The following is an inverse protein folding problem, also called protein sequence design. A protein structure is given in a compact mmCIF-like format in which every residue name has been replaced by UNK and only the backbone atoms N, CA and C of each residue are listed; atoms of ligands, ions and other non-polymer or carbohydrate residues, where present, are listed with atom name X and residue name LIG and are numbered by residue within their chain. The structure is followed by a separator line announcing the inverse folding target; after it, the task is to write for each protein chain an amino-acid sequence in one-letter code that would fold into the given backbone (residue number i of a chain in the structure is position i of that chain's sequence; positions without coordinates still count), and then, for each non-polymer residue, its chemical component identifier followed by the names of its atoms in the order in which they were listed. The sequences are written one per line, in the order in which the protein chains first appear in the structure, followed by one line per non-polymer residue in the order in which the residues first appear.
data_IF_616559241791
#
_entry.id   IF_616559241791
#
_cell.length_a   1.000
_cell.length_b   1.000
_cell.length_c   1.000
_cell.angle_alpha   90.00
_cell.angle_beta   90.00
_cell.angle_gamma   90.00
#
_symmetry.space_group_name_H-M   'P 1'
#
loop_
_entity.id
_entity.type
_entity.pdbx_description
1 polymer ?
#
# COMPACT_ATOMS: atom_id res chain seq x y z
N UNK A 1 20.22 -39.86 55.30
CA UNK A 1 20.58 -39.10 53.30
C UNK A 1 19.21 -38.27 53.37
N UNK A 2 19.64 -37.10 53.44
CA UNK A 2 18.75 -36.03 53.09
C UNK A 2 18.92 -35.53 52.04
N UNK A 3 17.67 -35.34 51.08
CA UNK A 3 17.48 -35.04 49.77
C UNK A 3 17.28 -33.46 49.97
N UNK A 4 17.99 -32.66 49.32
CA UNK A 4 18.14 -30.87 49.12
C UNK A 4 16.96 -30.58 48.45
N UNK A 5 16.16 -30.14 49.09
CA UNK A 5 14.50 -29.74 48.18
C UNK A 5 15.50 -28.40 47.75
N UNK A 6 15.09 -28.12 46.07
CA UNK A 6 14.59 -27.50 45.28
C UNK A 6 13.85 -26.38 45.32
N UNK A 7 13.69 -25.16 45.97
CA UNK A 7 13.26 -23.78 46.39
C UNK A 7 13.27 -23.15 44.78
N UNK A 8 12.69 -23.36 44.19
CA UNK A 8 12.26 -21.87 42.81
C UNK A 8 11.83 -21.14 43.78
N UNK A 9 13.14 -19.56 43.25
CA UNK A 9 12.95 -18.33 43.41
C UNK A 9 11.31 -17.75 43.37
N UNK A 10 11.05 -17.36 44.57
CA UNK A 10 9.75 -16.71 44.80
C UNK A 10 9.54 -15.70 44.08
N UNK A 11 8.24 -15.84 43.63
CA UNK A 11 7.45 -14.79 42.59
C UNK A 11 7.66 -13.14 43.26
N UNK A 12 8.49 -12.59 41.90
CA UNK A 12 8.77 -10.99 41.91
C UNK A 12 7.50 -10.11 41.81
N UNK A 13 7.54 -9.00 42.47
CA UNK A 13 6.47 -8.06 42.71
C UNK A 13 5.53 -8.14 41.74
N UNK A 14 4.65 -7.71 41.91
CA UNK A 14 2.98 -6.71 41.37
C UNK A 14 3.51 -5.68 40.63
N UNK A 15 3.22 -5.47 39.50
CA UNK A 15 2.94 -4.41 39.44
C UNK A 15 3.39 -3.44 37.98
N UNK A 16 4.75 -3.92 37.60
CA UNK A 16 5.34 -3.45 36.26
C UNK A 16 5.08 -4.50 35.20
N UNK A 17 4.96 -3.62 33.90
CA UNK A 17 4.92 -4.39 32.72
C UNK A 17 6.65 -4.75 32.32
N UNK A 18 6.72 -6.32 31.75
CA UNK A 18 8.20 -6.49 31.45
C UNK A 18 8.89 -5.71 30.43
N UNK A 19 10.18 -5.52 30.12
CA UNK A 19 10.95 -4.81 29.08
C UNK A 19 10.53 -4.76 28.15
N UNK A 20 10.07 -6.10 27.70
CA UNK A 20 9.36 -6.70 26.23
C UNK A 20 8.26 -6.03 25.81
N UNK A 21 6.81 -6.41 26.75
CA UNK A 21 5.82 -5.76 26.85
C UNK A 21 5.99 -3.63 27.15
N UNK A 22 6.86 -3.35 27.41
CA UNK A 22 6.97 -1.88 26.96
C UNK A 22 7.49 -1.70 25.97
N UNK A 23 8.59 -2.43 25.07
CA UNK A 23 8.80 -2.48 23.74
C UNK A 23 7.90 -2.46 22.91
N UNK A 24 6.54 -3.64 23.45
CA UNK A 24 5.61 -3.87 22.62
C UNK A 24 4.23 -2.94 22.24
N UNK A 25 4.06 -1.82 23.40
CA UNK A 25 3.56 -0.73 23.98
C UNK A 25 3.86 0.41 23.37
N UNK A 26 5.09 0.70 23.40
CA UNK A 26 5.44 1.52 21.96
C UNK A 26 5.78 1.58 20.76
N UNK A 27 6.26 0.47 19.94
CA UNK A 27 5.62 0.01 18.69
C UNK A 27 3.85 -0.26 18.81
N UNK A 28 3.34 -0.17 19.51
CA UNK A 28 1.53 -0.35 19.44
C UNK A 28 1.09 0.97 19.48
N UNK A 29 1.37 2.32 20.60
CA UNK A 29 1.48 3.37 20.62
C UNK A 29 1.78 4.43 19.10
N UNK A 30 3.01 3.93 18.33
CA UNK A 30 3.20 4.37 17.22
C UNK A 30 2.36 4.01 16.40
N UNK A 31 2.09 2.79 15.86
CA UNK A 31 1.25 2.29 14.97
C UNK A 31 -0.15 1.80 15.57
N UNK A 32 -0.69 2.89 16.13
CA UNK A 32 -2.02 2.04 16.74
C UNK A 32 -3.45 1.17 15.85
N UNK A 33 -3.09 1.84 14.76
CA UNK A 33 -3.92 1.24 13.69
C UNK A 33 -3.58 0.16 12.95
N UNK A 34 -2.14 -0.34 12.97
CA UNK A 34 -1.57 -1.96 12.98
C UNK A 34 -1.99 -2.95 14.10
N UNK A 35 -1.51 -4.31 13.24
CA UNK A 35 -1.91 -5.06 14.33
C UNK A 35 -0.07 -5.26 14.24
N UNK A 36 0.47 -5.17 15.88
CA UNK A 36 1.69 -5.50 16.09
C UNK A 36 2.22 -7.06 15.91
N UNK A 37 2.81 -7.27 14.58
CA UNK A 37 3.88 -8.43 15.09
C UNK A 37 5.10 -8.45 15.24
N UNK A 38 4.94 -9.24 16.93
CA UNK A 38 6.29 -8.65 17.78
C UNK A 38 6.99 -9.81 17.74
N UNK A 39 8.45 -10.07 17.69
CA UNK A 39 9.79 -10.75 16.68
C UNK A 39 9.87 -11.52 18.71
N UNK A 40 9.45 -12.44 19.02
CA UNK A 40 9.66 -13.31 20.44
C UNK A 40 10.24 -14.58 20.37
N UNK A 41 11.58 -14.94 19.83
CA UNK A 41 12.32 -16.26 19.24
C UNK A 41 12.14 -16.54 18.15
N UNK A 42 11.49 -17.75 17.55
CA UNK A 42 10.90 -18.49 16.34
C UNK A 42 9.57 -18.14 16.03
N UNK A 43 8.96 -16.74 16.81
CA UNK A 43 7.53 -16.62 16.41
C UNK A 43 7.73 -14.88 16.19
N UNK A 44 6.98 -14.35 15.60
CA UNK A 44 5.98 -13.13 15.70
C UNK A 44 4.24 -13.31 16.77
N UNK A 45 4.66 -12.91 18.11
CA UNK A 45 3.44 -13.22 18.98
C UNK A 45 2.68 -11.33 18.99
N UNK A 46 1.39 -11.94 19.01
CA UNK A 46 0.42 -10.82 19.05
C UNK A 46 -0.29 -10.49 20.26
N UNK A 47 -0.56 -9.35 21.36
CA UNK A 47 -0.68 -9.55 22.31
C UNK A 47 -2.57 -8.16 22.47
N UNK A 48 -3.03 -8.21 22.95
CA UNK A 48 -4.00 -7.86 23.50
C UNK A 48 -5.03 -7.86 22.55
N UNK A 49 -5.78 -6.66 22.20
CA UNK A 49 -6.60 -6.30 20.69
C UNK A 49 -5.87 -7.08 19.82
N UNK A 50 -4.86 -6.31 19.45
CA UNK A 50 -3.93 -7.19 18.28
C UNK A 50 -4.03 -8.90 18.34
N UNK A 51 -4.22 -9.12 19.20
CA UNK A 51 -4.15 -11.08 19.23
C UNK A 51 -5.32 -11.00 19.07
N UNK A 52 -6.49 -10.88 19.30
CA UNK A 52 -7.67 -10.96 19.29
C UNK A 52 -8.48 -10.98 18.13
N UNK A 53 -8.10 -9.59 17.56
CA UNK A 53 -8.74 -9.72 15.93
C UNK A 53 -7.11 -10.76 15.00
N UNK A 54 -6.15 -10.74 15.47
CA UNK A 54 -5.20 -11.74 14.36
C UNK A 54 -5.82 -13.40 14.56
N UNK A 55 -6.49 -13.26 15.94
CA UNK A 55 -6.73 -15.06 16.02
C UNK A 55 -8.34 -15.13 15.11
N UNK A 56 -9.05 -14.28 15.37
CA UNK A 56 -10.38 -14.73 14.43
C UNK A 56 -10.03 -14.36 13.33
N UNK A 57 -8.71 -13.70 12.68
CA UNK A 57 -8.69 -13.04 11.63
C UNK A 57 -8.20 -14.05 10.34
N UNK A 58 -7.46 -15.13 11.27
CA UNK A 58 -5.77 -16.21 10.92
C UNK A 58 -6.59 -17.39 11.31
N UNK A 59 -7.90 -17.36 11.71
CA UNK A 59 -7.68 -19.07 12.38
C UNK A 59 -6.90 -19.33 13.52
N UNK A 60 -6.19 -18.53 14.41
CA UNK A 60 -4.96 -18.87 15.36
C UNK A 60 -5.69 -19.30 17.00
N UNK A 61 -5.06 -20.18 17.07
CA UNK A 61 -5.68 -20.66 18.71
C UNK A 61 -5.19 -19.15 19.28
N UNK A 62 -5.47 -18.55 20.52
CA UNK A 62 -5.69 -17.74 21.30
C UNK A 62 -5.35 -18.25 22.63
N UNK A 63 -4.51 -18.01 23.32
CA UNK A 63 -3.73 -18.07 24.37
C UNK A 63 -3.01 -17.34 25.43
N UNK A 64 -2.93 -17.38 26.68
CA UNK A 64 -1.92 -16.70 27.45
C UNK A 64 -0.75 -17.43 28.32
N UNK A 65 0.26 -16.54 28.31
CA UNK A 65 1.33 -16.56 28.78
C UNK A 65 1.88 -15.72 30.09
N UNK A 66 1.13 -14.39 30.01
CA UNK A 66 1.51 -13.30 30.77
C UNK A 66 0.04 -12.68 32.04
N UNK A 67 0.24 -12.20 32.83
CA UNK A 67 -0.38 -11.34 33.60
C UNK A 67 -0.27 -10.14 33.87
N UNK A 68 -1.46 -9.16 33.62
CA UNK A 68 -1.39 -8.23 32.90
C UNK A 68 -0.88 -7.42 35.19
N UNK A 69 -0.90 -6.11 35.07
CA UNK A 69 -0.77 -5.17 36.30
C UNK A 69 -2.16 -5.51 37.21
N UNK A 70 -2.88 -5.76 36.73
CA UNK A 70 -4.27 -6.75 37.40
C UNK A 70 -4.70 -7.56 37.78
N UNK A 71 -3.95 -8.20 37.50
CA UNK A 71 -3.77 -10.35 37.57
C UNK A 71 -4.64 -10.47 36.13
N UNK A 72 -4.94 -10.19 35.37
CA UNK A 72 -5.68 -10.37 33.79
C UNK A 72 -5.21 -11.01 33.48
N UNK A 73 -5.38 -12.35 32.39
CA UNK A 73 -4.68 -12.88 31.91
C UNK A 73 -4.48 -12.11 30.15
N UNK A 74 -2.87 -11.62 29.65
CA UNK A 74 -2.64 -11.24 28.50
C UNK A 74 -3.54 -12.20 27.52
N UNK A 75 -4.33 -11.92 26.46
CA UNK A 75 -4.39 -12.32 25.53
C UNK A 75 -3.69 -12.66 24.17
N UNK A 76 -2.88 -13.67 24.04
CA UNK A 76 -1.60 -14.04 23.01
C UNK A 76 -2.04 -14.82 21.79
N UNK A 77 -1.72 -14.19 20.70
CA UNK A 77 -1.44 -15.66 19.81
C UNK A 77 0.00 -15.31 18.90
N UNK A 78 0.08 -16.37 18.30
CA UNK A 78 1.46 -16.14 17.12
C UNK A 78 2.05 -17.15 16.21
N UNK A 79 2.22 -16.94 15.38
CA UNK A 79 2.38 -17.20 13.90
C UNK A 79 4.26 -17.46 13.78
N UNK A 80 4.38 -18.52 13.24
CA UNK A 80 6.06 -18.87 13.16
C UNK A 80 6.71 -18.16 12.04
N UNK A 81 7.99 -17.38 12.68
CA UNK A 81 8.62 -16.39 12.17
C UNK A 81 8.54 -17.23 10.18
N UNK A 82 9.25 -18.21 10.20
CA UNK A 82 9.48 -18.85 8.66
C UNK A 82 8.08 -19.02 7.68
N UNK A 83 6.69 -18.88 8.37
CA UNK A 83 5.95 -19.16 7.86
C UNK A 83 5.27 -17.23 7.51
N UNK A 84 5.75 -16.89 8.03
CA UNK A 84 5.33 -14.94 8.31
C UNK A 84 4.97 -14.54 7.11
N UNK A 85 4.89 -14.51 6.12
CA UNK A 85 4.41 -13.85 4.34
C UNK A 85 3.31 -14.66 4.06
N UNK A 86 3.12 -15.59 4.74
CA UNK A 86 2.03 -16.11 4.23
C UNK A 86 0.56 -15.75 5.39
N UNK A 87 0.60 -15.61 6.15
CA UNK A 87 -0.14 -14.98 7.49
C UNK A 87 -0.44 -13.80 7.14
N UNK A 88 0.96 -12.61 6.82
CA UNK A 88 0.62 -10.85 6.29
C UNK A 88 -0.25 -11.12 4.98
N UNK A 89 0.30 -11.80 4.22
CA UNK A 89 -0.68 -11.85 3.40
C UNK A 89 -2.67 -12.00 3.43
N UNK A 90 -2.68 -12.67 4.40
CA UNK A 90 -3.93 -13.39 5.09
C UNK A 90 -4.43 -11.72 5.55
N UNK A 91 -3.89 -11.19 6.42
CA UNK A 91 -4.17 -10.35 6.88
C UNK A 91 -4.29 -9.18 6.24
N UNK A 92 -3.64 -8.64 4.98
CA UNK A 92 -3.49 -7.77 4.08
C UNK A 92 -4.65 -7.56 3.12
N UNK A 93 -4.84 -9.21 3.11
CA UNK A 93 -6.17 -9.04 2.14
C UNK A 93 -7.38 -8.68 2.79
N UNK A 94 -7.63 -8.77 3.63
CA UNK A 94 -8.76 -8.45 4.54
C UNK A 94 -8.91 -6.92 5.20
N UNK A 95 -7.86 -6.39 4.71
CA UNK A 95 -7.75 -4.85 4.91
C UNK A 95 -6.85 -4.92 5.73
N UNK A 96 -6.53 -5.22 6.83
CA UNK A 96 -5.55 -4.91 8.34
C UNK A 96 -4.30 -4.72 7.21
N UNK A 97 -3.69 -3.32 8.18
CA UNK A 97 -2.36 -3.01 8.68
C UNK A 97 -1.34 -4.23 9.32
N UNK A 98 0.04 -4.45 9.04
CA UNK A 98 0.18 -4.96 10.09
C UNK A 98 2.17 -4.23 10.19
N UNK A 99 2.24 -4.27 11.38
CA UNK A 99 3.51 -3.81 12.08
C UNK A 99 4.57 -4.68 12.24
N UNK A 100 5.23 -4.66 11.30
CA UNK A 100 6.57 -5.82 11.92
C UNK A 100 7.42 -5.45 12.72
N UNK A 101 7.99 -5.77 13.87
CA UNK A 101 8.36 -5.06 15.14
C UNK A 101 9.78 -6.43 15.15
N UNK A 102 11.02 -6.18 14.51
CA UNK A 102 12.08 -7.31 14.66
C UNK A 102 13.11 -6.78 15.75
N UNK A 103 13.86 -7.92 15.84
CA UNK A 103 15.01 -7.90 16.48
C UNK A 103 16.25 -7.09 15.83
N UNK A 104 16.85 -5.73 16.56
CA UNK A 104 17.52 -4.94 15.68
C UNK A 104 18.82 -5.17 16.61
N UNK A 105 19.18 -6.10 17.19
CA UNK A 105 20.36 -6.44 17.76
C UNK A 105 20.74 -7.41 18.30
N UNK A 106 21.92 -8.41 17.96
CA UNK A 106 22.30 -9.49 18.31
C UNK A 106 22.23 -10.16 19.56
N UNK A 107 21.53 -11.23 19.43
CA UNK A 107 20.60 -11.66 21.15
C UNK A 107 21.53 -12.20 22.07
N UNK A 108 22.90 -12.67 21.31
CA UNK A 108 24.09 -13.26 21.90
C UNK A 108 25.14 -12.40 22.75
N UNK A 109 25.02 -10.80 22.40
CA UNK A 109 25.55 -9.66 22.24
C UNK A 109 24.82 -8.62 23.58
N UNK A 110 23.53 -8.87 23.37
CA UNK A 110 22.23 -7.91 24.43
C UNK A 110 22.81 -8.02 25.35
N UNK A 111 23.10 -7.14 26.69
CA UNK A 111 22.59 -6.86 28.03
C UNK A 111 21.75 -6.62 28.30
N UNK A 112 20.95 -7.79 28.19
CA UNK A 112 19.30 -7.96 28.76
C UNK A 112 18.30 -7.89 27.36
N UNK A 113 17.26 -7.64 27.95
CA UNK A 113 16.25 -7.39 26.98
C UNK A 113 16.68 -7.29 25.20
N UNK A 114 16.66 -7.87 24.81
CA UNK A 114 17.05 -7.48 22.98
C UNK A 114 15.98 -6.49 22.91
N UNK A 115 16.46 -5.03 21.97
CA UNK A 115 15.72 -4.11 21.86
C UNK A 115 15.52 -4.84 20.23
N UNK A 116 13.99 -3.97 19.88
CA UNK A 116 13.08 -4.60 19.54
C UNK A 116 12.99 -2.91 18.26
N UNK A 117 12.43 -3.00 16.96
CA UNK A 117 11.90 -1.50 16.42
C UNK A 117 11.01 -2.64 15.44
N UNK A 118 10.34 -1.61 14.94
CA UNK A 118 9.32 -1.78 13.67
C UNK A 118 9.86 -1.47 12.28
N UNK A 119 10.51 -2.65 11.47
CA UNK A 119 11.50 -2.29 10.86
C UNK A 119 10.82 -1.77 9.18
N UNK A 120 9.21 -2.41 9.44
CA UNK A 120 8.18 -2.47 8.30
C UNK A 120 6.56 -2.14 8.41
N UNK A 121 5.90 -1.72 8.21
CA UNK A 121 4.52 -2.13 7.87
C UNK A 121 4.10 -2.01 6.84
N UNK A 122 3.22 -3.37 6.37
CA UNK A 122 2.94 -3.62 5.70
C UNK A 122 1.64 -3.36 5.56
N UNK A 123 0.65 -3.22 4.58
CA UNK A 123 -0.79 -2.31 4.17
C UNK A 123 -0.80 -3.03 2.51
N UNK A 124 -2.38 -3.35 2.04
CA UNK A 124 -2.84 -3.14 0.78
C UNK A 124 -1.84 -2.99 -0.20
N UNK A 125 -1.67 -1.56 0.12
CA UNK A 125 -1.08 -0.90 -1.11
C UNK A 125 0.71 -1.14 -1.01
N UNK A 126 1.03 -2.00 -0.03
CA UNK A 126 2.25 -1.99 0.35
C UNK A 126 2.50 -3.65 0.37
N UNK A 127 1.96 -4.65 0.00
CA UNK A 127 2.38 -5.88 -0.15
C UNK A 127 3.00 -6.49 -1.49
N UNK A 128 4.28 -6.23 -1.53
CA UNK A 128 4.43 -6.31 -2.72
C UNK A 128 5.63 -8.11 -3.10
N UNK A 129 4.78 -9.20 -1.98
CA UNK A 129 5.29 -10.61 -2.39
C UNK A 129 5.07 -11.06 -3.95
N UNK A 130 5.64 -11.10 -4.70
CA UNK A 130 4.93 -11.69 -5.92
C UNK A 130 4.22 -13.12 -6.03
N UNK A 131 4.37 -14.08 -4.92
CA UNK A 131 3.44 -15.19 -4.86
C UNK A 131 1.98 -14.64 -4.52
N UNK A 132 1.30 -13.35 -3.78
CA UNK A 132 0.37 -13.13 -3.42
C UNK A 132 0.01 -12.16 -4.56
N UNK A 133 0.44 -11.35 -6.01
CA UNK A 133 0.32 -10.34 -6.36
C UNK A 133 0.43 -11.20 -7.83
N UNK A 134 -1.02 -10.71 -8.88
CA UNK A 134 -1.14 -11.15 -9.93
C UNK A 134 -0.17 -10.14 -10.78
N UNK A 135 0.81 -10.46 -11.43
CA UNK A 135 1.93 -9.83 -11.70
C UNK A 135 1.42 -9.07 -13.31
N UNK A 136 0.52 -9.27 -13.91
CA UNK A 136 -0.16 -8.62 -14.95
C UNK A 136 -1.48 -7.67 -14.59
N UNK A 137 -1.57 -6.98 -13.23
CA UNK A 137 -2.49 -6.40 -13.01
C UNK A 137 -1.61 -5.11 -11.99
N UNK A 138 -1.58 -3.95 -12.25
CA UNK A 138 -1.26 -2.89 -11.38
C UNK A 138 -1.37 -3.38 -10.01
N UNK A 139 -0.46 -2.92 -8.96
CA UNK A 139 -0.86 -2.91 -7.85
C UNK A 139 -0.82 -1.53 -7.04
N UNK A 140 -1.54 -0.69 -7.45
CA UNK A 140 -1.95 0.88 -7.39
C UNK A 140 -2.03 1.34 -5.96
N UNK A 141 -1.50 1.76 -5.43
CA UNK A 141 -1.89 2.67 -3.84
C UNK A 141 -1.81 4.40 -4.71
N UNK A 142 -3.22 5.14 -4.11
CA UNK A 142 -3.51 6.37 -4.21
C UNK A 142 -3.47 7.32 -3.16
N UNK A 143 -2.93 8.28 -3.50
CA UNK A 143 -3.25 9.36 -2.64
C UNK A 143 -4.36 10.73 -3.24
N UNK A 144 -5.11 11.37 -2.05
CA UNK A 144 -5.72 12.52 -2.03
C UNK A 144 -4.73 13.63 -1.55
N UNK A 145 -5.14 14.81 -2.08
CA UNK A 145 -4.65 16.12 -1.17
C UNK A 145 -5.84 16.26 -0.57
N UNK A 146 -5.25 17.53 -0.16
CA UNK A 146 -6.26 18.34 0.84
C UNK A 146 -7.58 19.12 -0.14
N UNK A 147 -8.57 19.28 -0.09
CA UNK A 147 -9.62 19.52 -0.56
C UNK A 147 -9.34 21.27 -0.27
N UNK A 148 -9.09 21.96 -0.96
CA UNK A 148 -8.79 23.39 -0.87
C UNK A 148 -9.41 24.13 -2.28
N UNK A 149 -10.26 24.75 -1.85
CA UNK A 149 -11.43 25.22 -2.80
C UNK A 149 -12.03 24.80 -4.03
N UNK A 150 -11.67 25.05 -5.15
CA UNK A 150 -12.18 24.36 -6.15
C UNK A 150 -11.21 22.87 -6.53
N UNK A 151 -10.26 22.85 -6.47
CA UNK A 151 -9.32 22.11 -6.98
C UNK A 151 -8.87 20.87 -5.61
N UNK A 152 -8.33 19.26 -5.99
CA UNK A 152 -7.85 18.44 -5.37
C UNK A 152 -7.20 17.55 -6.43
N UNK A 153 -5.91 17.24 -5.55
CA UNK A 153 -4.69 16.79 -6.36
C UNK A 153 -4.86 15.29 -5.97
N UNK A 154 -4.94 13.62 -7.09
CA UNK A 154 -4.23 12.72 -6.78
C UNK A 154 -2.93 12.27 -7.18
N UNK A 155 -2.51 11.55 -6.68
CA UNK A 155 -1.42 10.76 -7.10
C UNK A 155 -1.76 8.98 -7.37
N UNK A 156 -0.78 8.44 -7.99
CA UNK A 156 -0.82 7.09 -7.96
C UNK A 156 0.26 6.63 -8.43
N UNK A 157 0.71 5.33 -7.46
CA UNK A 157 2.11 4.84 -7.57
C UNK A 157 1.90 3.49 -7.46
N UNK A 158 2.44 2.93 -8.25
CA UNK A 158 2.61 0.94 -8.80
C UNK A 158 4.13 1.11 -7.81
N UNK A 159 4.13 0.68 -6.62
CA UNK A 159 5.44 0.08 -5.78
C UNK A 159 6.13 -1.07 -6.98
N UNK A 160 5.60 -1.75 -7.85
CA UNK A 160 6.37 -2.67 -7.78
C UNK A 160 6.54 -2.61 -9.18
N UNK A 161 6.44 -1.38 -9.85
CA UNK A 161 7.07 -0.92 -11.22
C UNK A 161 7.96 0.36 -11.23
N UNK A 162 7.77 1.22 -9.98
CA UNK A 162 7.34 2.47 -9.83
C UNK A 162 6.93 3.58 -10.78
N UNK A 163 5.93 3.06 -11.40
CA UNK A 163 4.85 3.78 -12.31
C UNK A 163 4.34 4.79 -11.14
N UNK A 164 4.81 6.02 -11.55
CA UNK A 164 4.12 7.25 -10.48
C UNK A 164 3.58 8.29 -10.81
N UNK A 165 2.23 8.51 -11.32
CA UNK A 165 1.83 9.88 -11.97
C UNK A 165 0.54 10.52 -10.73
N UNK A 166 0.32 11.57 -11.48
CA UNK A 166 -0.52 13.06 -10.65
C UNK A 166 -1.64 13.10 -11.71
N UNK A 167 -2.65 13.81 -10.69
CA UNK A 167 -3.49 14.81 -11.70
C UNK A 167 -3.91 15.66 -10.68
N UNK A 168 -5.34 16.50 -11.08
CA UNK A 168 -5.47 17.24 -10.61
C UNK A 168 -7.01 17.72 -11.18
N UNK A 169 -7.84 17.67 -10.22
CA UNK A 169 -9.42 17.70 -10.47
C UNK A 169 -10.13 18.84 -10.00
N UNK A 170 -10.58 19.87 -11.14
CA UNK A 170 -10.99 21.31 -10.59
C UNK A 170 -12.78 21.35 -10.68
N UNK A 171 -12.72 22.20 -10.23
CA UNK A 171 -15.01 22.41 -10.57
C UNK A 171 -15.52 21.74 -9.79
N UNK A 172 -16.97 21.86 -9.84
CA UNK A 172 -18.27 21.13 -9.13
C UNK A 172 -18.51 19.87 -9.48
N UNK A 173 -17.56 18.83 -10.35
CA UNK A 173 -17.88 17.80 -10.63
C UNK A 173 -16.39 17.07 -10.40
N UNK A 174 -15.44 17.49 -9.92
CA UNK A 174 -14.02 17.14 -9.20
C UNK A 174 -14.17 15.87 -8.49
N UNK A 175 -15.39 15.62 -7.42
CA UNK A 175 -15.67 14.62 -6.97
C UNK A 175 -16.13 13.49 -7.43
N UNK A 176 -16.50 13.48 -8.32
CA UNK A 176 -17.44 12.40 -8.93
C UNK A 176 -16.69 11.69 -9.82
N UNK A 177 -15.25 12.81 -10.59
CA UNK A 177 -14.59 12.05 -11.50
C UNK A 177 -13.35 11.48 -10.46
N UNK A 178 -12.97 11.79 -9.29
CA UNK A 178 -12.39 10.95 -8.37
C UNK A 178 -12.87 9.42 -8.08
N UNK A 179 -14.28 9.63 -7.92
CA UNK A 179 -14.94 8.16 -7.76
C UNK A 179 -15.06 7.71 -8.84
N UNK A 180 -14.93 7.83 -9.89
CA UNK A 180 -15.15 7.31 -11.41
C UNK A 180 -13.51 6.64 -11.60
N UNK A 181 -12.81 7.53 -11.26
CA UNK A 181 -11.60 7.38 -11.22
C UNK A 181 -10.59 6.06 -9.87
N UNK A 182 -11.74 5.80 -8.89
CA UNK A 182 -11.25 5.25 -8.03
C UNK A 182 -11.84 3.61 -8.40
N UNK A 183 -12.81 3.73 -8.97
CA UNK A 183 -13.73 2.60 -9.79
C UNK A 183 -12.96 1.94 -10.71
N UNK A 184 -12.51 2.94 -11.61
CA UNK A 184 -11.52 2.72 -12.94
C UNK A 184 -10.28 1.64 -12.57
N UNK A 185 -9.31 2.73 -11.69
CA UNK A 185 -8.15 2.23 -11.26
C UNK A 185 -7.91 1.33 -10.51
N UNK A 186 -9.12 1.03 -9.22
CA UNK A 186 -9.63 -0.02 -8.18
C UNK A 186 -7.67 -0.14 -7.08
N UNK A 187 -7.80 1.54 -6.74
CA UNK A 187 -6.30 1.02 -5.86
C UNK A 187 -6.72 0.21 -4.84
N UNK A 188 -5.41 -0.32 -4.24
CA UNK A 188 -5.56 -1.15 -3.32
C UNK A 188 -5.69 -1.13 -2.01
N UNK A 189 -5.39 0.45 -1.61
CA UNK A 189 -5.26 1.74 -0.71
C UNK A 189 -5.31 3.15 -1.11
N UNK A 190 -6.01 3.51 -0.70
CA UNK A 190 -5.80 5.11 -0.48
C UNK A 190 -5.48 5.43 0.35
N UNK A 191 -4.63 6.85 0.32
CA UNK A 191 -4.37 7.44 1.34
C UNK A 191 -5.00 8.86 1.57
N UNK A 192 -5.30 9.65 2.60
CA UNK A 192 -6.23 10.94 2.37
C UNK A 192 -5.61 11.51 3.80
N UNK A 193 -5.68 12.98 4.14
CA UNK A 193 -5.75 13.62 4.92
C UNK A 193 -6.86 13.58 6.10
N UNK A 194 -6.58 13.70 7.02
CA UNK A 194 -7.21 12.94 8.34
C UNK A 194 -9.20 13.78 8.29
N UNK A 195 -8.88 15.17 8.03
CA UNK A 195 -9.54 16.21 7.78
C UNK A 195 -10.76 15.98 6.66
N UNK A 196 -10.28 14.94 5.95
CA UNK A 196 -11.12 14.42 4.85
C UNK A 196 -12.39 13.33 4.58
N UNK A 197 -13.51 14.16 4.47
CA UNK A 197 -14.49 12.79 4.81
C UNK A 197 -15.01 12.10 3.62
N UNK A 198 -14.00 11.33 2.93
CA UNK A 198 -13.91 10.45 1.72
C UNK A 198 -15.25 9.67 1.70
N UNK A 199 -15.34 9.02 2.29
CA UNK A 199 -16.54 8.04 2.14
C UNK A 199 -17.77 8.33 1.55
N UNK A 200 -17.85 10.32 1.78
CA UNK A 200 -19.01 10.62 1.72
C UNK A 200 -19.14 11.52 0.19
N UNK A 201 -17.63 12.16 -0.10
CA UNK A 201 -17.53 12.61 -0.78
C UNK A 201 -17.07 11.64 -2.45
N UNK A 202 -16.38 10.62 -1.73
CA UNK A 202 -16.09 9.56 -3.24
C UNK A 202 -16.99 8.11 -2.89
N UNK A 203 -18.40 7.75 -3.07
CA UNK A 203 -18.89 6.73 -2.61
C UNK A 203 -18.23 4.77 -2.89
N UNK A 204 -17.20 5.03 -3.65
CA UNK A 204 -16.67 3.81 -4.40
C UNK A 204 -15.99 3.26 -3.43
N UNK A 205 -15.02 4.47 -2.66
CA UNK A 205 -14.42 3.88 -1.64
C UNK A 205 -15.35 3.09 -0.43
N UNK A 206 -16.26 3.19 0.17
CA UNK A 206 -17.24 2.10 0.59
C UNK A 206 -17.50 1.05 -0.17
N UNK A 207 -18.08 1.33 -1.35
CA UNK A 207 -18.64 0.08 -2.19
C UNK A 207 -17.65 -1.05 -1.86
N UNK A 208 -16.62 -0.78 -2.89
CA UNK A 208 -15.52 -1.21 -3.44
C UNK A 208 -14.49 -1.96 -2.25
N UNK A 209 -15.26 -2.01 -0.43
CA UNK A 209 -13.79 -1.56 0.23
C UNK A 209 -13.18 -1.35 0.16
N UNK A 210 -12.42 -0.10 -0.37
CA UNK A 210 -11.03 0.39 -0.64
C UNK A 210 -10.64 0.45 0.93
N UNK A 211 -9.37 -0.23 1.25
CA UNK A 211 -8.99 0.37 2.71
C UNK A 211 -8.52 1.98 2.28
N UNK A 212 -8.44 2.65 3.65
CA UNK A 212 -8.26 4.25 3.86
C UNK A 212 -6.90 4.27 4.66
N UNK A 213 -6.22 5.10 4.55
CA UNK A 213 -4.70 5.69 5.66
C UNK A 213 -5.07 6.73 5.45
N UNK A 214 -5.22 6.83 6.76
CA UNK A 214 -5.23 8.61 7.18
C UNK A 214 -4.39 9.15 7.62
N UNK A 215 -3.56 10.82 7.40
CA UNK A 215 -2.53 10.78 7.80
C UNK A 215 -3.07 12.04 8.20
N UNK A 216 -1.49 12.73 9.07
CA UNK A 216 -2.32 13.90 9.41
C UNK A 216 -1.91 15.27 8.46
N UNK A 217 -3.03 16.64 8.76
CA UNK A 217 -2.64 17.03 7.85
C UNK A 217 -1.51 17.93 7.21
N UNK A 218 -0.58 17.96 8.15
CA UNK A 218 0.75 18.65 7.79
C UNK A 218 1.89 17.47 6.78
N UNK A 219 1.24 16.32 6.79
CA UNK A 219 1.73 15.59 6.21
C UNK A 219 1.43 16.03 4.30
N UNK A 220 0.62 16.58 4.31
CA UNK A 220 0.23 17.42 3.15
C UNK A 220 0.63 18.67 2.69
N UNK A 221 1.58 19.33 3.26
CA UNK A 221 1.82 20.96 3.26
C UNK A 221 2.04 20.84 2.51
N UNK A 222 2.12 21.96 1.65
CA UNK A 222 2.76 22.64 -0.29
C UNK A 222 4.48 22.41 -0.02
N UNK A 223 4.93 23.14 1.06
CA UNK A 223 6.58 23.30 0.58
C UNK A 223 7.27 22.07 1.44
N UNK A 224 6.73 21.23 2.19
CA UNK A 224 7.31 19.84 2.32
C UNK A 224 6.81 19.03 1.71
N UNK A 225 6.05 19.08 1.16
CA UNK A 225 5.25 17.94 -0.22
C UNK A 225 6.11 18.03 -1.01
N UNK A 226 6.61 19.50 -1.57
CA UNK A 226 7.89 20.03 -2.76
C UNK A 226 9.01 19.61 -2.60
N UNK A 227 9.47 19.42 -1.16
CA UNK A 227 10.89 19.16 -0.67
C UNK A 227 10.96 17.77 -1.05
N UNK A 228 9.77 17.12 -0.30
CA UNK A 228 10.17 15.12 -0.13
C UNK A 228 9.79 15.10 -1.69
N UNK A 229 9.45 15.60 -2.75
CA UNK A 229 9.15 14.96 -4.46
C UNK A 229 10.62 15.43 -4.84
N UNK A 230 11.07 16.54 -4.69
CA UNK A 230 12.98 16.91 -4.57
C UNK A 230 13.71 16.07 -4.70
N UNK A 231 13.42 15.97 -3.87
CA UNK A 231 14.23 14.95 -2.93
C UNK A 231 14.32 13.44 -3.77
N UNK A 232 13.33 12.87 -3.20
CA UNK A 232 13.04 11.63 -4.51
C UNK A 232 13.27 11.74 -5.75
N UNK A 233 12.86 12.46 -6.17
CA UNK A 233 13.07 12.30 -8.10
C UNK A 233 14.49 13.10 -8.03
N UNK A 234 15.18 13.47 -7.36
CA UNK A 234 16.70 13.98 -7.53
C UNK A 234 16.85 15.33 -8.09
N UNK A 235 15.58 15.89 -7.84
CA UNK A 235 15.43 17.49 -9.11
C UNK A 235 15.74 18.46 -8.50
N UNK A 236 16.31 19.42 -8.98
CA UNK A 236 16.03 20.99 -8.29
C UNK A 236 14.90 21.72 -8.39
N UNK A 237 14.06 21.38 -9.37
CA UNK A 237 13.21 22.00 -9.87
C UNK A 237 11.88 21.02 -10.47
N UNK A 238 10.59 21.36 -9.84
CA UNK A 238 9.93 19.71 -10.28
C UNK A 238 9.12 20.43 -11.63
N UNK A 239 9.95 21.55 -12.29
CA UNK A 239 8.95 22.41 -13.40
C UNK A 239 9.26 21.18 -15.05
N UNK A 240 10.65 20.22 -14.96
CA UNK A 240 10.48 19.40 -15.90
C UNK A 240 9.52 19.10 -15.63
N UNK A 241 8.60 18.14 -14.91
CA UNK A 241 7.80 17.32 -14.55
C UNK A 241 6.32 17.82 -15.26
N UNK A 242 6.45 19.47 -15.61
CA UNK A 242 4.97 19.64 -15.41
C UNK A 242 4.25 20.50 -14.50
N UNK A 243 5.13 20.40 -13.45
CA UNK A 243 4.28 20.50 -12.07
C UNK A 243 4.92 21.62 -10.94
N UNK A 244 5.16 22.93 -12.29
CA UNK A 244 5.30 24.28 -11.30
C UNK A 244 4.13 24.75 -10.85
N UNK A 245 2.48 24.77 -11.62
CA UNK A 245 1.37 25.52 -10.68
C UNK A 245 1.13 24.29 -10.38
N UNK A 246 1.36 23.08 -10.04
CA UNK A 246 0.25 22.12 -9.73
C UNK A 246 0.49 21.59 -8.41
N UNK A 247 -0.03 22.77 -7.31
CA UNK A 247 0.01 22.08 -5.80
C UNK A 247 -0.58 21.28 -5.36
N UNK A 248 -1.79 21.43 -5.92
CA UNK A 248 -2.75 20.21 -5.54
C UNK A 248 -1.97 18.78 -5.69
N UNK A 249 -1.56 18.36 -6.48
CA UNK A 249 -0.85 17.34 -7.34
C UNK A 249 -0.14 17.07 -6.77
N UNK A 250 1.05 18.27 -6.13
CA UNK A 250 2.45 17.91 -5.32
C UNK A 250 2.24 17.72 -4.21
N UNK A 251 1.02 18.19 -3.30
CA UNK A 251 0.66 18.01 -1.84
C UNK A 251 0.29 16.28 -1.95
N UNK A 252 -0.58 15.87 -3.01
CA UNK A 252 -1.08 14.52 -3.12
C UNK A 252 -0.16 13.85 -2.79
N UNK A 253 0.53 13.46 -3.85
CA UNK A 253 2.28 12.95 -4.35
C UNK A 253 3.93 13.20 -2.91
N UNK A 254 3.77 14.09 -2.31
CA UNK A 254 4.69 14.46 -1.64
C UNK A 254 3.86 13.49 -0.57
N UNK A 255 2.92 13.69 0.44
CA UNK A 255 1.98 12.80 1.28
C UNK A 255 2.16 11.57 1.12
N UNK A 256 1.96 11.20 -0.53
CA UNK A 256 2.33 9.31 -0.63
C UNK A 256 3.37 9.01 -0.75
N UNK A 257 4.67 9.87 -0.89
CA UNK A 257 6.34 9.10 -0.41
C UNK A 257 6.27 9.61 0.96
N UNK A 258 5.72 10.47 1.09
CA UNK A 258 6.29 10.51 2.85
C UNK A 258 5.93 9.44 3.49
N UNK A 259 4.78 8.97 3.29
CA UNK A 259 4.15 7.86 3.92
C UNK A 259 5.02 6.97 3.78
N UNK A 260 5.12 6.42 2.57
CA UNK A 260 5.86 5.34 1.98
C UNK A 260 7.21 5.06 2.70
N UNK A 261 7.90 6.14 2.48
CA UNK A 261 9.36 6.25 3.16
C UNK A 261 9.15 5.96 4.81
N UNK A 262 8.35 6.59 5.35
CA UNK A 262 7.84 6.29 6.88
C UNK A 262 7.49 4.83 7.22
N UNK A 263 6.67 4.35 6.09
CA UNK A 263 6.01 2.73 6.64
C UNK A 263 6.96 1.41 5.75
N UNK A 264 7.79 1.86 4.58
CA UNK A 264 8.63 1.00 4.44
C UNK A 264 10.00 0.61 5.02
N UNK A 265 10.67 1.74 5.03
CA UNK A 265 11.92 1.90 6.10
C UNK A 265 13.21 2.01 4.89
N UNK A 266 12.17 1.74 3.68
CA UNK A 266 13.53 1.81 2.85
C UNK A 266 13.58 2.80 1.40
N UNK A 267 14.58 2.56 0.66
CA UNK A 267 14.70 3.96 -0.11
C UNK A 267 13.97 3.35 -1.37
N UNK A 268 13.37 4.30 -1.90
CA UNK A 268 12.29 4.20 -2.93
C UNK A 268 13.49 4.65 -4.02
N UNK A 269 14.31 4.43 -4.46
CA UNK A 269 15.18 4.28 -5.30
C UNK A 269 14.74 4.43 -7.11
N UNK A 270 13.82 3.43 -7.03
CA UNK A 270 13.06 2.92 -8.35
C UNK A 270 12.09 4.14 -8.75
N UNK A 271 11.81 4.64 -7.52
CA UNK A 271 11.17 5.78 -8.50
C UNK A 271 11.08 7.15 -8.38
N UNK A 272 11.71 7.10 -9.65
CA UNK A 272 12.50 8.66 -10.13
C UNK A 272 11.56 8.80 -11.18
N UNK A 273 10.85 8.99 -11.71
CA UNK A 273 9.86 9.83 -12.70
C UNK A 273 8.52 10.18 -12.14
N UNK A 274 7.88 11.23 -12.31
CA UNK A 274 6.94 11.62 -12.55
C UNK A 274 6.28 11.62 -13.49
N UNK A 275 5.02 11.53 -13.66
CA UNK A 275 3.93 12.08 -15.46
C UNK A 275 2.81 12.29 -14.60
N UNK A 276 2.25 13.69 -15.20
CA UNK A 276 0.93 14.55 -15.03
C UNK A 276 -0.04 13.85 -16.15
N UNK A 277 -0.62 13.18 -15.43
CA UNK A 277 -1.94 12.84 -16.14
C UNK A 277 -2.96 14.03 -16.32
N UNK A 278 -2.98 14.20 -17.65
CA UNK A 278 -4.64 15.27 -18.22
C UNK A 278 -5.65 14.40 -18.53
N UNK A 279 -6.87 14.79 -17.98
CA UNK A 279 -8.18 14.09 -18.58
C UNK A 279 -8.10 13.95 -19.79
N UNK A 280 -8.07 15.76 -20.55
CA UNK A 280 -8.15 16.00 -22.27
C UNK A 280 -7.29 15.34 -23.02
N UNK A 281 -6.13 14.42 -22.22
CA UNK A 281 -5.01 12.87 -22.95
C UNK A 281 -6.31 12.44 -23.34
N UNK A 282 -6.94 12.05 -22.91
CA UNK A 282 -7.99 10.10 -23.30
C UNK A 282 -9.23 10.46 -22.95
N UNK A 283 -9.96 9.54 -23.56
CA UNK A 283 -11.56 9.02 -23.96
C UNK A 283 -12.09 9.17 -22.68
N UNK A 284 -12.72 9.71 -22.07
CA UNK A 284 -13.30 9.37 -20.78
C UNK A 284 -14.30 8.25 -21.23
N UNK A 285 -14.61 7.21 -20.82
CA UNK A 285 -15.25 6.06 -20.71
C UNK A 285 -15.91 5.71 -19.42
N UNK A 286 -16.63 6.08 -18.59
CA UNK A 286 -17.13 5.77 -17.46
C UNK A 286 -17.27 4.30 -17.36
N UNK A 287 -17.11 4.28 -15.59
CA UNK A 287 -16.96 2.84 -15.33
C UNK A 287 -18.29 1.88 -15.52
N UNK A 288 -19.70 2.22 -15.58
CA UNK A 288 -20.43 1.68 -15.73
C UNK A 288 -20.83 1.02 -17.45
N UNK A 289 -20.04 2.30 -18.56
CA UNK A 289 -20.01 1.81 -19.97
C UNK A 289 -18.83 0.56 -19.58
N UNK A 290 -17.59 0.74 -18.78
CA UNK A 290 -16.49 -0.32 -19.00
C UNK A 290 -17.03 -1.61 -19.05
N UNK A 291 -18.18 -1.58 -17.62
CA UNK A 291 -18.21 -2.53 -16.96
C UNK A 291 -19.56 -3.88 -18.18
N UNK A 292 -20.33 -2.74 -18.86
CA UNK A 292 -20.90 -3.12 -19.68
C UNK A 292 -20.54 -3.69 -20.97
N UNK A 293 -19.56 -3.18 -21.47
CA UNK A 293 -18.82 -3.52 -22.52
C UNK A 293 -17.92 -4.45 -22.69
N UNK A 294 -17.89 -5.03 -21.36
CA UNK A 294 -17.02 -6.30 -20.30
C UNK A 294 -15.53 -6.30 -21.01
N UNK A 295 -15.21 -4.81 -20.61
CA UNK A 295 -13.49 -4.65 -20.85
C UNK A 295 -12.40 -5.12 -20.37
N UNK A 296 -12.07 -5.38 -18.90
CA UNK A 296 -11.14 -5.62 -18.25
C UNK A 296 -12.49 -7.00 -17.22
N UNK A 297 -13.66 -6.70 -17.36
CA UNK A 297 -14.62 -8.17 -16.27
C UNK A 297 -15.59 -8.96 -17.76
N UNK A 298 -15.42 -9.64 -17.59
CA UNK A 298 -16.31 -10.43 -18.48
C UNK A 298 -17.75 -10.22 -17.27
N UNK A 299 -18.41 -11.30 -17.80
CA UNK A 299 -20.39 -11.53 -17.50
C UNK A 299 -20.41 -12.43 -16.35
N UNK A 300 -19.66 -12.80 -15.89
CA UNK A 300 -19.39 -14.09 -15.12
C UNK A 300 -18.86 -13.02 -14.21
N UNK A 301 -17.89 -12.13 -14.19
CA UNK A 301 -16.79 -11.77 -13.04
C UNK A 301 -15.69 -12.25 -13.51
N UNK A 302 -14.55 -11.47 -13.09
CA UNK A 302 -13.16 -12.06 -13.38
C UNK A 302 -12.79 -11.50 -14.77
N UNK A 303 -11.49 -11.65 -15.23
CA UNK A 303 -10.65 -11.35 -16.50
C UNK A 303 -11.79 -11.93 -17.46
N UNK A 304 -11.88 -13.06 -17.06
CA UNK A 304 -12.68 -14.60 -18.30
C UNK A 304 -13.30 -13.94 -18.60
N UNK A 305 -13.60 -14.13 -20.20
CA UNK A 305 -14.88 -13.41 -21.38
C UNK A 305 -14.94 -11.90 -21.55
N UNK A 306 -13.72 -11.15 -20.73
CA UNK A 306 -13.57 -9.65 -21.03
C UNK A 306 -13.31 -9.75 -22.41
N UNK A 307 -13.13 -8.65 -22.95
CA UNK A 307 -12.21 -7.93 -24.19
C UNK A 307 -11.02 -7.94 -23.65
N UNK A 308 -10.00 -7.63 -22.62
CA UNK A 308 -8.98 -7.93 -22.44
C UNK A 308 -8.29 -9.23 -22.36
N UNK A 309 -9.39 -9.92 -22.15
CA UNK A 309 -8.89 -11.15 -22.53
C UNK A 309 -8.66 -11.97 -23.45
N UNK A 310 -9.88 -11.77 -24.47
CA UNK A 310 -9.75 -11.67 -25.85
C UNK A 310 -8.35 -11.32 -26.21
N UNK A 311 -7.99 -10.25 -26.13
CA UNK A 311 -7.25 -9.42 -26.65
C UNK A 311 -5.58 -9.71 -26.29
N UNK A 312 -5.21 -10.30 -24.87
CA UNK A 312 -4.01 -10.31 -24.24
C UNK A 312 -3.72 -11.35 -24.78
N UNK A 313 -2.47 -11.09 -26.04
CA UNK A 313 -1.57 -12.24 -26.58
C UNK A 313 0.07 -11.65 -25.76
N UNK A 314 0.01 -10.95 -24.70
CA UNK A 314 1.41 -10.40 -24.20
C UNK A 314 1.91 -11.21 -23.79
N UNK A 315 3.08 -11.62 -23.85
CA UNK A 315 4.41 -12.77 -22.96
C UNK A 315 4.86 -12.01 -21.58
N UNK A 316 4.76 -10.48 -21.95
CA UNK A 316 5.38 -9.81 -20.32
C UNK A 316 4.34 -9.77 -19.66
N UNK A 317 4.68 -9.52 -18.16
CA UNK A 317 3.97 -8.66 -17.21
C UNK A 317 3.63 -7.53 -17.64
N UNK A 318 4.95 -7.14 -18.26
CA UNK A 318 4.80 -5.05 -18.71
C UNK A 318 3.54 -5.16 -19.33
N UNK A 319 3.77 -5.94 -20.62
CA UNK A 319 2.95 -6.00 -21.50
C UNK A 319 1.88 -5.72 -21.28
N UNK A 320 1.19 -7.18 -20.33
CA UNK A 320 -0.42 -7.23 -20.11
C UNK A 320 -0.61 -5.68 -19.03
N UNK A 321 0.03 -5.44 -18.08
CA UNK A 321 -0.51 -4.08 -17.75
C UNK A 321 -0.61 -3.17 -18.99
N UNK A 322 0.00 -2.70 -19.89
CA UNK A 322 0.03 -1.76 -20.44
C UNK A 322 -0.86 -2.25 -21.63
N UNK A 323 -1.23 -3.10 -22.31
CA UNK A 323 -2.55 -3.31 -22.98
C UNK A 323 -4.28 -3.52 -21.90
N UNK A 324 -3.89 -3.64 -20.58
CA UNK A 324 -4.84 -2.95 -19.66
C UNK A 324 -5.11 -1.58 -19.64
N UNK A 325 -4.26 -1.10 -19.06
CA UNK A 325 -4.32 0.56 -19.30
C UNK A 325 -4.70 1.19 -20.35
N UNK A 326 -4.44 0.49 -21.41
CA UNK A 326 -4.75 1.37 -23.11
C UNK A 326 -6.23 1.07 -23.23
N UNK A 327 -6.78 -0.14 -22.86
CA UNK A 327 -8.56 -0.70 -22.74
C UNK A 327 -8.84 0.21 -21.84
N UNK A 328 -8.60 0.39 -20.87
CA UNK A 328 -9.06 1.26 -19.91
C UNK A 328 -9.05 2.79 -20.12
N UNK A 329 -8.04 3.41 -20.59
CA UNK A 329 -7.66 4.78 -20.90
C UNK A 329 -7.61 5.28 -22.29
N UNK A 330 -8.06 4.73 -23.77
CA UNK A 330 -8.01 4.86 -24.88
C UNK A 330 -7.29 6.18 -25.22
N UNK A 331 -6.48 6.73 -25.75
CA UNK A 331 -6.01 8.20 -26.52
C UNK A 331 -7.19 8.83 -27.11
N UNK A 332 -7.08 10.02 -26.85
CA UNK A 332 -8.16 11.00 -27.80
C UNK A 332 -7.19 11.82 -28.91
N UNK A 333 -6.01 11.98 -28.42
CA UNK A 333 -5.75 12.64 -29.54
C UNK A 333 -4.53 11.38 -31.15
N UNK A 334 -4.77 12.46 -32.03
CA UNK A 334 -4.30 11.43 -32.95
C UNK A 334 -2.87 11.26 -33.15
N UNK A 335 -1.77 12.24 -33.09
CA UNK A 335 -0.68 12.24 -33.17
C UNK A 335 -0.02 10.49 -31.87
N UNK A 336 -0.68 11.03 -30.68
CA UNK A 336 -0.10 10.12 -29.72
C UNK A 336 -0.63 8.51 -30.08
N UNK A 337 -1.69 8.63 -30.78
CA UNK A 337 -2.28 7.32 -31.63
C UNK A 337 -1.33 6.46 -32.46
N UNK A 338 -0.89 7.62 -33.22
CA UNK A 338 0.12 6.93 -34.51
C UNK A 338 1.69 6.66 -33.82
N UNK A 339 1.84 7.54 -32.86
CA UNK A 339 3.13 7.15 -32.09
C UNK A 339 2.85 5.36 -32.02
N UNK A 340 1.64 5.09 -31.02
CA UNK A 340 1.50 3.74 -30.78
C UNK A 340 1.30 2.78 -31.98
N UNK A 341 1.25 3.08 -32.96
CA UNK A 341 0.72 2.17 -34.32
C UNK A 341 1.44 2.09 -35.13
N UNK A 342 2.76 3.05 -35.22
CA UNK A 342 4.21 2.89 -35.75
C UNK A 342 5.46 2.10 -34.82
N UNK A 343 5.34 2.48 -33.11
CA UNK A 343 5.78 1.62 -32.60
C UNK A 343 5.09 0.15 -32.49
N UNK A 344 4.44 -0.36 -32.89
CA UNK A 344 3.55 -1.19 -32.87
C UNK A 344 3.63 -2.09 -34.26
N UNK A 345 4.02 -1.59 -35.46
CA UNK A 345 4.77 -1.82 -36.87
C UNK A 345 5.78 -2.46 -36.99
N UNK A 346 6.84 -1.46 -36.10
CA UNK A 346 8.41 -1.50 -36.06
C UNK A 346 8.58 -2.73 -35.95
N UNK A 347 8.08 -2.86 -34.48
CA UNK A 347 8.12 -4.50 -33.31
C UNK A 347 7.75 -5.69 -34.07
N UNK A 348 6.28 -5.35 -34.94
CA UNK A 348 6.09 -6.28 -36.04
C UNK A 348 6.55 -7.15 -36.78
N UNK A 349 7.43 -6.20 -37.97
CA UNK A 349 8.80 -6.59 -38.48
C UNK A 349 9.86 -6.95 -38.18
N UNK A 350 10.26 -6.50 -36.84
CA UNK A 350 11.66 -6.63 -36.01
C UNK A 350 11.44 -7.74 -35.31
N UNK A 351 11.10 -9.17 -36.11
CA UNK A 351 10.73 -10.11 -35.51
C UNK A 351 11.82 -10.66 -34.70
N UNK A 352 13.21 -11.13 -34.68
CA UNK A 352 14.45 -11.30 -34.03
C UNK A 352 14.75 -10.56 -32.72
N UNK A 353 14.36 -8.96 -33.41
CA UNK A 353 14.15 -8.37 -31.89
C UNK A 353 13.21 -8.34 -30.92
N UNK A 354 12.01 -8.24 -31.67
CA UNK A 354 11.08 -9.10 -30.65
C UNK A 354 11.08 -10.01 -29.54
N UNK A 355 12.00 -11.01 -30.24
CA UNK A 355 11.99 -12.28 -29.37
C UNK A 355 13.11 -12.03 -28.61
N UNK A 356 14.11 -10.93 -28.81
CA UNK A 356 15.10 -10.88 -27.26
C UNK A 356 14.34 -9.85 -26.62
N UNK A 357 13.28 -9.39 -26.98
CA UNK A 357 12.68 -8.55 -25.21
C UNK A 357 12.04 -9.63 -25.06
N UNK A 358 10.86 -10.28 -25.31
CA UNK A 358 10.09 -11.51 -24.67
C UNK A 358 11.08 -12.71 -23.88
#
# INVERSE_FOLDING_TARGET
MAVPSNEAPAAAASGALTPAMRQYHDAKRQYRDAIVFFRMGDFYEMFFEDALVASRALELTLTSRSKDPSGGAIPMCGVPFHAVDGYLARLVRKGYRVAICDQVEDPKKAKGVVRREVTRVVSPGTLLDANYLDAREPAFMMSLGPDRGDRIGAALLDLTTGEFTVAEYAGPSRWQAIDDELRVLAPRELVVPAGLEIAAMAPEVTRASIPVTTLDDWQFDADRAKRTLSDQLRAASLDGFGLSERVAAIQAAGGLVAHLRDTQKADLAHVRTIGLRQQADYLLVDPTTIKHLGVVEGTEGGRAGSLLDELDATVTSMGGRLLRSWLLRPLLLLEPIRDRLDAVEELAFRGIERAKFR
#
